data_IF_424133056882
#
_entry.id   IF_424133056882
#
_cell.length_a   1.000
_cell.length_b   1.000
_cell.length_c   1.000
_cell.angle_alpha   90.00
_cell.angle_beta   90.00
_cell.angle_gamma   90.00
#
_symmetry.space_group_name_H-M   'P 1'
#
loop_
_entity.id
_entity.type
_entity.pdbx_description
1 polymer ?
#
# COMPACT_ATOMS: atom_id res chain seq x y z
N UNK A 1 -47.58 45.22 28.54
CA UNK A 1 -46.75 45.49 27.65
C UNK A 1 -46.02 43.69 27.12
N UNK A 2 -45.89 43.16 26.38
CA UNK A 2 -44.93 43.20 25.44
C UNK A 2 -43.60 42.26 26.83
N UNK A 3 -43.35 40.73 26.48
CA UNK A 3 -42.91 40.64 25.07
C UNK A 3 -43.10 39.12 25.19
N UNK A 4 -43.09 38.52 24.12
CA UNK A 4 -42.62 36.67 23.65
C UNK A 4 -40.92 37.24 22.80
N UNK A 5 -40.18 36.63 22.54
CA UNK A 5 -40.02 35.41 22.05
C UNK A 5 -38.65 34.20 23.14
N UNK A 6 -38.27 32.73 22.96
CA UNK A 6 -38.42 32.11 21.51
C UNK A 6 -37.90 30.53 21.81
N UNK A 7 -38.62 30.15 20.85
CA UNK A 7 -37.97 28.60 20.75
C UNK A 7 -37.00 27.46 20.81
N UNK A 8 -36.53 26.95 21.77
CA UNK A 8 -35.11 26.22 21.79
C UNK A 8 -35.62 24.89 21.52
N UNK A 9 -35.19 24.49 20.14
CA UNK A 9 -35.58 22.95 19.65
C UNK A 9 -34.76 21.75 20.64
N UNK A 10 -34.67 21.00 21.27
CA UNK A 10 -33.70 19.38 21.55
C UNK A 10 -33.44 19.08 20.38
N UNK A 11 -31.61 19.33 20.43
CA UNK A 11 -30.50 18.71 19.50
C UNK A 11 -30.52 17.65 19.77
N UNK A 12 -30.90 16.54 18.99
CA UNK A 12 -30.78 15.12 19.25
C UNK A 12 -29.60 15.30 18.24
N UNK A 13 -28.37 14.87 19.41
CA UNK A 13 -26.97 13.95 18.87
C UNK A 13 -27.41 12.89 17.99
N UNK A 14 -27.13 13.27 16.26
CA UNK A 14 -27.13 12.08 14.85
C UNK A 14 -26.12 12.02 15.02
N UNK A 15 -25.75 11.13 16.00
CA UNK A 15 -24.39 10.46 15.28
C UNK A 15 -24.45 9.04 14.89
N UNK A 16 -25.11 9.50 13.72
CA UNK A 16 -24.39 8.48 12.11
C UNK A 16 -23.12 8.10 12.17
N UNK A 17 -22.80 7.44 13.17
CA UNK A 17 -21.79 6.56 12.84
C UNK A 17 -22.16 5.83 11.83
N UNK A 18 -21.24 5.85 10.20
CA UNK A 18 -21.23 4.92 9.49
C UNK A 18 -20.69 3.90 9.99
N UNK A 19 -21.54 2.90 10.31
CA UNK A 19 -20.74 1.99 10.22
C UNK A 19 -20.66 1.48 9.32
N UNK A 20 -19.73 1.33 8.65
CA UNK A 20 -19.89 0.33 7.20
C UNK A 20 -20.25 -1.15 7.32
N UNK A 21 -20.89 -2.10 6.86
CA UNK A 21 -21.40 -2.93 6.59
C UNK A 21 -20.78 -3.88 6.99
N UNK A 22 -20.64 -4.37 8.12
CA UNK A 22 -19.70 -5.50 8.19
C UNK A 22 -20.30 -6.54 7.63
N UNK A 23 -19.69 -6.67 6.09
CA UNK A 23 -19.34 -7.99 5.12
C UNK A 23 -18.26 -9.16 5.83
N UNK A 24 -18.59 -10.19 5.81
CA UNK A 24 -18.46 -11.41 6.86
C UNK A 24 -17.12 -11.03 5.82
N UNK A 25 -15.85 -10.82 6.02
CA UNK A 25 -14.49 -11.00 5.41
C UNK A 25 -13.98 -12.60 5.61
N UNK A 26 -13.81 -13.64 4.61
CA UNK A 26 -13.47 -14.31 4.78
C UNK A 26 -11.88 -14.13 4.61
N UNK A 27 -11.37 -14.69 6.31
CA UNK A 27 -10.18 -13.70 6.60
C UNK A 27 -9.16 -14.74 6.13
N UNK A 28 -9.17 -16.69 5.20
CA UNK A 28 -8.34 -16.94 4.40
C UNK A 28 -8.15 -16.64 3.27
N UNK A 29 -9.28 -16.18 2.87
CA UNK A 29 -9.34 -15.61 1.46
C UNK A 29 -8.63 -14.59 1.29
N UNK A 30 -8.85 -13.53 2.10
CA UNK A 30 -7.71 -12.30 2.43
C UNK A 30 -6.70 -12.34 2.74
N UNK A 31 -6.14 -13.56 3.24
CA UNK A 31 -4.56 -13.51 3.33
C UNK A 31 -3.99 -13.75 2.30
N UNK A 32 -4.91 -14.73 1.58
CA UNK A 32 -4.59 -15.35 0.53
C UNK A 32 -4.07 -14.33 -0.74
N UNK A 33 -5.20 -13.12 -0.85
CA UNK A 33 -5.65 -12.09 -1.65
C UNK A 33 -3.93 -10.94 -1.32
N UNK A 34 -4.14 -10.48 -0.12
CA UNK A 34 -2.74 -9.73 0.02
C UNK A 34 -1.44 -10.53 -0.31
N UNK A 35 -1.22 -11.51 -0.25
CA UNK A 35 0.23 -12.15 -0.02
C UNK A 35 0.34 -12.46 -1.56
N UNK A 36 -0.74 -12.52 -2.39
CA UNK A 36 -0.99 -12.55 -4.04
C UNK A 36 -0.58 -10.85 -4.32
N UNK A 37 -1.16 -10.06 -4.28
CA UNK A 37 -0.83 -8.60 -4.50
C UNK A 37 0.49 -8.14 -3.86
N UNK A 38 1.33 -8.92 -2.71
CA UNK A 38 2.57 -8.66 -2.81
C UNK A 38 3.42 -9.53 -3.63
N UNK A 39 3.15 -10.31 -4.01
CA UNK A 39 3.75 -11.50 -5.26
C UNK A 39 3.96 -10.35 -6.67
N UNK A 40 2.20 -9.65 -6.68
CA UNK A 40 2.40 -9.17 -8.25
C UNK A 40 3.30 -7.84 -8.27
N UNK A 41 3.05 -6.96 -6.87
CA UNK A 41 4.50 -6.27 -6.26
C UNK A 41 5.56 -6.28 -6.58
N UNK A 42 6.17 -7.37 -6.25
CA UNK A 42 7.31 -7.73 -6.21
C UNK A 42 7.92 -7.88 -8.37
N UNK A 43 6.80 -8.89 -9.26
CA UNK A 43 6.85 -8.98 -9.83
C UNK A 43 6.85 -8.10 -10.98
N UNK A 44 6.23 -6.79 -10.82
CA UNK A 44 6.12 -5.50 -11.22
C UNK A 44 7.44 -4.85 -10.81
N UNK A 45 8.27 -4.76 -9.55
CA UNK A 45 9.40 -4.04 -9.56
C UNK A 45 10.49 -5.00 -10.32
N UNK A 46 10.47 -6.28 -9.81
CA UNK A 46 11.23 -6.92 -10.97
C UNK A 46 11.54 -6.61 -12.20
N UNK A 47 10.47 -6.85 -12.97
CA UNK A 47 10.30 -6.05 -14.73
C UNK A 47 10.78 -4.91 -14.66
N UNK A 48 10.42 -4.23 -13.75
CA UNK A 48 11.46 -2.63 -14.01
C UNK A 48 12.67 -2.81 -13.94
N UNK A 49 13.54 -3.22 -12.64
CA UNK A 49 15.02 -3.88 -12.58
C UNK A 49 15.31 -4.13 -13.73
N UNK A 50 14.69 -5.71 -14.43
CA UNK A 50 15.11 -6.29 -15.57
C UNK A 50 15.43 -4.74 -16.73
N UNK A 51 14.55 -4.50 -16.71
CA UNK A 51 14.10 -3.30 -18.34
C UNK A 51 14.83 -2.25 -18.39
N UNK A 52 15.33 -1.52 -16.54
CA UNK A 52 16.12 -0.66 -16.54
C UNK A 52 16.92 -0.02 -17.36
N UNK A 53 18.22 -0.90 -17.83
CA UNK A 53 19.26 -0.43 -18.89
C UNK A 53 18.54 0.07 -20.31
N UNK A 54 17.53 -0.58 -20.60
CA UNK A 54 16.54 -0.32 -21.61
C UNK A 54 15.52 0.81 -21.27
N UNK A 55 15.43 1.67 -20.82
CA UNK A 55 14.27 2.42 -20.69
C UNK A 55 14.88 3.47 -20.73
N UNK A 56 14.10 4.93 -21.40
CA UNK A 56 14.11 6.06 -20.77
C UNK A 56 13.51 6.86 -19.71
N UNK A 57 14.28 7.88 -18.75
CA UNK A 57 13.62 8.71 -17.53
C UNK A 57 12.20 8.53 -17.85
N UNK A 58 11.72 9.01 -19.16
CA UNK A 58 10.48 8.74 -19.09
C UNK A 58 9.67 7.86 -18.78
N UNK A 59 10.14 6.90 -19.16
CA UNK A 59 9.35 5.54 -18.96
C UNK A 59 9.41 4.66 -17.67
N UNK A 60 11.17 5.42 -17.13
CA UNK A 60 11.47 4.74 -15.77
C UNK A 60 10.07 5.62 -14.78
N UNK A 61 10.11 6.95 -15.44
CA UNK A 61 9.00 7.86 -14.14
C UNK A 61 7.39 7.07 -14.08
N UNK A 62 7.39 6.84 -15.96
CA UNK A 62 6.08 6.29 -15.83
C UNK A 62 5.80 4.61 -15.03
N UNK A 63 6.68 4.09 -15.22
CA UNK A 63 6.67 2.78 -14.00
C UNK A 63 6.58 3.15 -12.63
N UNK A 64 7.65 3.93 -12.46
CA UNK A 64 7.54 4.57 -10.70
C UNK A 64 6.21 4.94 -10.39
N UNK A 65 5.50 5.07 -11.00
CA UNK A 65 4.33 6.18 -10.82
C UNK A 65 3.04 4.87 -11.00
N UNK A 66 3.43 3.34 -11.67
CA UNK A 66 2.44 2.71 -11.64
C UNK A 66 3.32 1.89 -10.39
N UNK A 67 4.02 1.34 -9.98
CA UNK A 67 4.42 0.64 -8.64
C UNK A 67 3.77 1.44 -7.60
N UNK A 68 4.29 3.33 -7.75
CA UNK A 68 3.60 4.32 -6.47
C UNK A 68 1.47 3.84 -6.36
N UNK A 69 1.07 3.73 -7.46
CA UNK A 69 -0.41 3.35 -7.17
C UNK A 69 -0.66 1.83 -7.04
N UNK A 70 0.21 0.89 -7.01
CA UNK A 70 0.08 -0.28 -6.29
C UNK A 70 0.58 -0.49 -5.27
N UNK A 71 1.63 0.57 -4.65
CA UNK A 71 1.57 0.60 -3.34
C UNK A 71 0.44 1.11 -2.28
N UNK A 72 0.19 1.91 -2.92
CA UNK A 72 -1.51 2.53 -2.12
C UNK A 72 -2.02 1.84 -2.36
N UNK A 73 -2.35 0.80 -3.24
CA UNK A 73 -3.82 -0.18 -3.21
C UNK A 73 -3.01 -1.13 -1.79
N UNK A 74 -1.63 -1.90 -1.66
CA UNK A 74 -1.05 -2.45 -0.83
C UNK A 74 -1.05 -1.48 0.63
N UNK A 75 -1.54 -0.71 1.14
CA UNK A 75 -1.27 0.11 2.41
C UNK A 75 -2.59 0.36 2.63
N UNK A 76 -3.46 0.06 1.74
CA UNK A 76 -5.02 0.09 2.52
C UNK A 76 -5.52 -1.57 2.44
N UNK A 77 -4.99 -2.61 1.86
CA UNK A 77 -4.86 -4.63 2.01
C UNK A 77 -3.73 -4.47 3.60
N UNK A 78 -2.70 -3.23 3.50
CA UNK A 78 -1.93 -3.70 5.31
C UNK A 78 -3.09 -2.92 6.33
N UNK A 79 -3.36 -1.98 5.93
CA UNK A 79 -4.65 -1.13 7.31
C UNK A 79 -5.92 -2.05 7.40
N UNK A 80 -6.19 -2.39 6.07
CA UNK A 80 -7.21 -4.06 6.85
C UNK A 80 -7.13 -5.24 7.47
N UNK A 81 -5.57 -5.97 7.09
CA UNK A 81 -5.12 -6.93 7.75
C UNK A 81 -4.44 -6.42 9.27
N UNK A 82 -4.28 -5.29 9.99
CA UNK A 82 -4.51 -4.96 10.73
C UNK A 82 -5.71 -5.16 11.83
N UNK A 83 -6.80 -4.88 11.29
CA UNK A 83 -8.19 -4.77 11.50
C UNK A 83 -9.02 -6.09 11.96
N UNK A 84 -8.13 -7.35 10.99
CA UNK A 84 -8.78 -8.57 11.01
C UNK A 84 -7.36 -9.38 12.12
N UNK A 85 -6.48 -8.96 12.28
CA UNK A 85 -5.52 -9.66 13.08
C UNK A 85 -5.93 -9.01 14.37
N UNK A 86 -6.48 -7.86 14.82
CA UNK A 86 -7.35 -7.62 16.24
C UNK A 86 -8.07 -8.20 16.73
N UNK A 87 -9.18 -8.59 15.19
CA UNK A 87 -10.18 -9.29 15.42
C UNK A 87 -10.27 -10.85 15.93
N UNK A 88 -9.56 -11.41 15.17
CA UNK A 88 -9.08 -12.86 14.43
C UNK A 88 -7.45 -13.52 14.96
N UNK A 89 -6.62 -12.64 15.61
CA UNK A 89 -5.13 -12.95 15.88
C UNK A 89 -4.95 -14.58 16.51
N UNK A 90 -5.68 -14.77 17.14
CA UNK A 90 -5.72 -16.39 17.88
C UNK A 90 -6.25 -17.51 17.13
N UNK A 91 -6.81 -17.18 16.30
CA UNK A 91 -6.91 -18.15 14.93
C UNK A 91 -6.23 -17.98 13.90
N UNK A 92 -5.86 -16.86 13.21
CA UNK A 92 -4.68 -16.80 12.61
C UNK A 92 -3.49 -17.52 13.32
N UNK A 93 -3.25 -17.54 14.11
CA UNK A 93 -1.49 -18.13 14.82
C UNK A 93 -1.56 -19.53 14.77
N UNK A 94 -2.76 -20.09 14.52
CA UNK A 94 -2.95 -21.89 13.92
C UNK A 94 -2.57 -21.68 12.62
N UNK A 95 -2.61 -20.75 11.31
CA UNK A 95 -2.17 -21.36 10.10
C UNK A 95 -0.99 -20.74 9.20
N UNK A 96 -0.72 -20.95 8.41
CA UNK A 96 0.93 -20.60 7.96
C UNK A 96 0.36 -18.96 7.22
N UNK A 97 -0.84 -18.88 6.82
CA UNK A 97 -1.24 -17.50 6.27
C UNK A 97 -0.69 -15.90 6.29
N UNK A 98 -0.38 -16.32 7.73
CA UNK A 98 0.42 -14.80 8.31
C UNK A 98 2.12 -14.88 7.93
N UNK A 99 2.43 -16.07 8.04
CA UNK A 99 3.80 -17.06 7.22
C UNK A 99 4.05 -15.99 5.93
N UNK A 100 3.49 -16.90 5.35
CA UNK A 100 3.21 -16.53 3.39
C UNK A 100 3.02 -15.24 3.29
N UNK A 101 2.19 -14.49 3.60
CA UNK A 101 2.49 -12.56 3.83
C UNK A 101 3.43 -12.37 3.84
N UNK A 102 4.37 -12.87 5.15
CA UNK A 102 5.41 -12.14 5.60
C UNK A 102 6.30 -12.31 4.79
N UNK A 103 6.72 -13.60 4.23
CA UNK A 103 7.53 -14.07 3.15
C UNK A 103 7.40 -13.09 2.02
N UNK A 104 5.93 -12.81 1.49
CA UNK A 104 5.98 -12.35 0.42
C UNK A 104 5.64 -10.51 0.13
N UNK A 105 5.67 -10.11 1.72
CA UNK A 105 6.07 -8.96 2.35
C UNK A 105 7.57 -8.29 1.60
N UNK A 106 8.13 -9.36 2.30
CA UNK A 106 9.85 -9.18 3.00
C UNK A 106 10.34 -9.50 1.50
N UNK A 107 9.96 -10.38 0.62
CA UNK A 107 10.66 -10.18 -0.99
C UNK A 107 10.50 -8.80 -1.79
N UNK A 108 8.87 -8.32 -1.63
CA UNK A 108 8.73 -7.12 -2.14
C UNK A 108 9.52 -5.92 -1.46
N UNK A 109 9.77 -6.35 -0.12
CA UNK A 109 10.62 -4.98 0.40
C UNK A 109 11.82 -5.27 -0.34
N UNK A 110 12.67 -6.32 -0.53
CA UNK A 110 13.95 -6.31 -0.59
C UNK A 110 13.73 -5.65 -2.40
N UNK A 111 12.77 -6.58 -3.29
CA UNK A 111 12.74 -5.79 -4.47
C UNK A 111 12.67 -4.49 -4.59
N UNK A 112 12.03 -3.58 -3.79
CA UNK A 112 11.87 -1.97 -3.79
C UNK A 112 13.27 -1.46 -3.34
N UNK A 113 13.54 -2.01 -2.35
CA UNK A 113 15.28 -1.39 -1.71
C UNK A 113 16.10 -1.64 -3.46
N UNK A 114 16.27 -2.93 -3.70
CA UNK A 114 17.28 -2.85 -4.48
C UNK A 114 17.05 -2.24 -5.88
N UNK A 115 15.48 -2.10 -6.50
CA UNK A 115 15.23 -0.88 -7.24
C UNK A 115 15.65 0.50 -6.81
N UNK A 116 14.98 1.05 -6.07
CA UNK A 116 16.34 2.49 -5.20
C UNK A 116 17.48 2.23 -5.00
N UNK A 117 18.18 1.32 -4.77
CA UNK A 117 20.13 1.57 -5.14
C UNK A 117 20.14 1.29 -6.43
N UNK A 118 19.67 0.87 -7.44
CA UNK A 118 19.77 0.68 -8.78
C UNK A 118 19.28 2.09 -9.36
N UNK A 119 18.25 2.71 -8.94
CA UNK A 119 17.68 4.22 -9.65
C UNK A 119 19.05 5.20 -8.85
N UNK A 120 19.82 5.10 -7.60
CA UNK A 120 20.21 6.14 -7.38
C UNK A 120 21.58 5.86 -7.74
N UNK A 121 22.23 4.92 -8.35
CA UNK A 121 23.26 4.22 -9.00
C UNK A 121 23.25 5.15 -10.71
N UNK A 122 22.27 4.80 -11.18
CA UNK A 122 22.34 5.55 -12.61
C UNK A 122 22.04 6.85 -12.77
N UNK A 123 21.47 7.59 -11.35
CA UNK A 123 21.73 8.83 -11.13
C UNK A 123 22.89 9.38 -10.76
N UNK A 124 23.53 8.64 -10.26
CA UNK A 124 25.16 9.43 -9.75
C UNK A 124 25.82 8.89 -11.29
N UNK A 125 25.70 8.50 -12.19
CA UNK A 125 26.84 7.65 -13.45
C UNK A 125 25.81 9.50 -13.93
N UNK A 126 24.80 9.63 -14.42
CA UNK A 126 24.47 10.67 -15.13
C UNK A 126 24.59 12.30 -14.43
N UNK A 127 24.83 12.48 -13.36
CA UNK A 127 25.60 13.16 -12.42
C UNK A 127 26.94 13.94 -13.22
N UNK A 128 28.25 12.57 -12.91
CA UNK A 128 29.34 12.84 -13.42
C UNK A 128 29.98 13.04 -14.48
N UNK A 129 28.97 12.41 -15.12
CA UNK A 129 28.96 12.91 -17.17
C UNK A 129 28.67 14.01 -17.11
N UNK A 130 27.64 14.61 -16.45
CA UNK A 130 27.32 16.15 -16.34
C UNK A 130 28.48 17.21 -16.17
N UNK A 131 29.36 17.27 -15.23
CA UNK A 131 30.04 17.73 -14.44
C UNK A 131 31.29 17.26 -15.57
N UNK A 132 31.95 16.05 -15.89
CA UNK A 132 32.71 16.24 -16.83
C UNK A 132 33.10 16.68 -18.15
N UNK A 133 32.10 16.76 -18.51
CA UNK A 133 31.59 17.60 -19.79
C UNK A 133 31.78 19.11 -20.14
N UNK A 134 32.34 19.70 -19.04
CA UNK A 134 32.78 21.30 -18.82
C UNK A 134 33.95 21.67 -18.94
#
# INVERSE_FOLDING_TARGET
MIRQPVTGSPMKPTEKTLALPRQATDVSQFFIDITEAYLLFEGSILHLLNKLPAYTPEQILLESKKLGRQRVQLSILDDQMLEIIELAGAELARTHLVHDYRVAFAKASMASNNLYQKLLSVWAILQDESTNSM
#
